data_IF_484542477181
#
_entry.id   IF_484542477181
#
_cell.length_a   1.000
_cell.length_b   1.000
_cell.length_c   1.000
_cell.angle_alpha   90.00
_cell.angle_beta   90.00
_cell.angle_gamma   90.00
#
_symmetry.space_group_name_H-M   'P 1'
#
loop_
_entity.id
_entity.type
_entity.pdbx_description
1 polymer ?
#
# COMPACT_ATOMS: atom_id res chain seq x y z
N UNK A 1 0.57 -79.03 -13.17
CA UNK A 1 1.95 -78.24 -12.93
C UNK A 1 1.20 -77.05 -12.81
N UNK A 2 1.59 -76.08 -12.00
CA UNK A 2 1.37 -74.87 -11.85
C UNK A 2 2.84 -74.23 -11.85
N UNK A 3 2.79 -73.69 -13.77
CA UNK A 3 4.23 -73.36 -13.73
C UNK A 3 4.14 -71.31 -13.54
N UNK A 4 5.67 -71.51 -12.49
CA UNK A 4 5.51 -70.49 -11.62
C UNK A 4 6.35 -69.39 -12.76
N UNK A 5 5.97 -67.87 -13.49
CA UNK A 5 6.32 -67.66 -14.39
C UNK A 5 8.16 -66.61 -13.91
N UNK A 6 8.93 -67.14 -13.62
CA UNK A 6 9.89 -66.62 -13.47
C UNK A 6 10.04 -65.40 -13.95
N UNK A 7 9.59 -63.98 -13.18
CA UNK A 7 10.20 -62.84 -13.84
C UNK A 7 11.45 -62.47 -13.92
N UNK A 8 12.16 -62.10 -15.05
CA UNK A 8 13.74 -61.77 -15.04
C UNK A 8 14.22 -60.19 -14.28
N UNK A 9 15.29 -60.68 -13.60
CA UNK A 9 16.03 -59.53 -12.57
C UNK A 9 15.56 -57.83 -13.22
N UNK A 10 15.89 -58.00 -14.93
CA UNK A 10 15.94 -56.64 -15.79
C UNK A 10 14.26 -56.30 -15.83
N UNK A 11 13.58 -56.93 -15.99
CA UNK A 11 12.04 -56.97 -16.30
C UNK A 11 11.83 -56.29 -15.15
N UNK A 12 11.87 -56.77 -14.00
CA UNK A 12 11.44 -56.04 -12.87
C UNK A 12 12.36 -55.16 -12.56
N UNK A 13 13.63 -54.54 -12.75
CA UNK A 13 14.24 -53.46 -12.26
C UNK A 13 13.69 -52.17 -13.46
N UNK A 14 13.66 -52.42 -14.38
CA UNK A 14 12.88 -51.61 -15.68
C UNK A 14 11.35 -51.01 -15.32
N UNK A 15 10.39 -52.56 -14.83
CA UNK A 15 9.34 -52.05 -14.34
C UNK A 15 9.73 -50.82 -12.89
N UNK A 16 10.73 -50.83 -11.49
CA UNK A 16 10.61 -50.26 -11.28
C UNK A 16 11.18 -49.34 -11.15
N UNK A 17 12.16 -48.82 -12.52
CA UNK A 17 12.36 -47.65 -12.76
C UNK A 17 11.33 -46.58 -13.54
N UNK A 18 10.74 -47.23 -14.61
CA UNK A 18 9.21 -46.74 -15.10
C UNK A 18 8.48 -45.88 -13.50
N UNK A 19 8.23 -47.20 -12.78
CA UNK A 19 7.07 -46.79 -11.84
C UNK A 19 7.92 -45.23 -10.99
N UNK A 20 9.20 -45.40 -10.70
CA UNK A 20 9.73 -44.16 -10.06
C UNK A 20 9.59 -42.97 -11.04
N UNK A 21 10.35 -43.32 -12.24
CA UNK A 21 10.21 -41.71 -13.31
C UNK A 21 8.88 -41.30 -13.30
N UNK A 22 7.55 -42.11 -13.31
CA UNK A 22 5.96 -41.28 -13.49
C UNK A 22 5.61 -41.14 -12.05
N UNK A 23 6.04 -41.71 -11.03
CA UNK A 23 6.29 -41.07 -9.46
C UNK A 23 6.83 -39.86 -9.21
N UNK A 24 7.82 -39.45 -9.93
CA UNK A 24 8.42 -38.14 -9.77
C UNK A 24 8.05 -37.05 -10.56
N UNK A 25 7.21 -37.70 -12.23
CA UNK A 25 6.32 -36.24 -12.70
C UNK A 25 5.29 -36.30 -11.95
N UNK A 26 4.30 -37.03 -11.25
CA UNK A 26 3.20 -36.65 -10.48
C UNK A 26 3.58 -35.92 -9.62
N UNK A 27 4.39 -35.92 -8.56
CA UNK A 27 5.39 -35.60 -7.63
C UNK A 27 5.73 -33.92 -8.18
N UNK A 28 6.29 -33.80 -9.16
CA UNK A 28 6.78 -32.41 -9.78
C UNK A 28 5.80 -31.43 -9.94
N UNK A 29 4.95 -32.13 -10.58
CA UNK A 29 3.63 -31.26 -11.31
C UNK A 29 2.55 -31.21 -9.84
N UNK A 30 2.43 -31.77 -8.58
CA UNK A 30 2.11 -31.90 -7.26
C UNK A 30 2.76 -30.52 -6.65
N UNK A 31 3.78 -30.45 -6.81
CA UNK A 31 4.48 -29.70 -6.26
C UNK A 31 4.27 -28.12 -6.99
N UNK A 32 4.45 -28.15 -7.91
CA UNK A 32 3.99 -26.76 -8.71
C UNK A 32 2.83 -26.44 -8.59
N UNK A 33 1.82 -27.53 -8.49
CA UNK A 33 0.22 -27.05 -8.54
C UNK A 33 -0.21 -26.79 -7.04
N UNK A 34 0.95 -27.21 -5.86
CA UNK A 34 0.78 -26.94 -4.64
C UNK A 34 1.51 -25.46 -4.41
N UNK A 35 2.39 -24.92 -4.87
CA UNK A 35 2.65 -23.93 -5.12
C UNK A 35 1.75 -22.63 -5.46
N UNK A 36 1.46 -22.85 -6.91
CA UNK A 36 0.51 -21.63 -7.59
C UNK A 36 -0.99 -21.60 -7.09
N UNK A 37 -1.70 -22.67 -6.51
CA UNK A 37 -2.45 -22.85 -5.22
C UNK A 37 -2.24 -21.93 -4.33
N UNK A 38 -1.15 -21.73 -3.92
CA UNK A 38 -0.53 -21.43 -2.44
C UNK A 38 -0.53 -19.75 -2.61
N UNK A 39 -0.13 -19.39 -3.73
CA UNK A 39 -0.08 -17.70 -4.15
C UNK A 39 -1.60 -17.73 -4.86
N UNK A 40 -2.19 -18.49 -5.01
CA UNK A 40 -3.89 -18.28 -5.86
C UNK A 40 -4.69 -17.60 -4.80
N UNK A 41 -4.69 -18.49 -3.79
CA UNK A 41 -5.81 -18.40 -2.38
C UNK A 41 -5.01 -17.17 -1.49
N UNK A 42 -3.55 -16.96 -1.41
CA UNK A 42 -2.99 -15.99 -0.64
C UNK A 42 -3.27 -14.42 -1.44
N UNK A 43 -3.35 -14.27 -2.92
CA UNK A 43 -3.83 -13.34 -4.03
C UNK A 43 -5.55 -13.30 -3.41
N UNK A 44 -6.38 -13.71 -3.47
CA UNK A 44 -7.64 -14.26 -3.19
C UNK A 44 -7.90 -13.21 -1.96
N UNK A 45 -7.07 -13.75 -0.82
CA UNK A 45 -7.41 -12.99 0.58
C UNK A 45 -7.31 -11.78 0.30
N UNK A 46 -6.22 -11.61 -0.09
CA UNK A 46 -6.02 -9.87 -0.36
C UNK A 46 -7.15 -9.37 -1.13
N UNK A 47 -7.31 -9.88 -2.08
CA UNK A 47 -8.28 -8.80 -2.85
C UNK A 47 -9.88 -8.63 -2.38
N UNK A 48 -10.01 -9.55 -1.60
CA UNK A 48 -11.38 -9.97 -0.68
C UNK A 48 -11.09 -8.43 0.23
N UNK A 49 -10.18 -8.01 0.49
CA UNK A 49 -9.86 -7.10 1.50
C UNK A 49 -9.30 -5.69 1.21
N UNK A 50 -9.08 -5.52 -0.30
CA UNK A 50 -9.10 -4.39 -0.63
C UNK A 50 -10.11 -3.14 -0.81
N UNK A 51 -11.86 -4.03 -0.79
CA UNK A 51 -12.47 -3.27 -0.76
C UNK A 51 -12.74 -2.54 0.34
N UNK A 52 -12.46 -2.99 1.85
CA UNK A 52 -12.13 -2.41 2.94
C UNK A 52 -11.47 -1.82 3.40
N UNK A 53 -10.24 -1.86 2.98
CA UNK A 53 -8.88 -1.43 2.68
C UNK A 53 -9.39 0.00 2.03
N UNK A 54 -10.10 0.00 1.10
CA UNK A 54 -10.45 1.40 0.28
C UNK A 54 -11.28 1.97 1.20
N UNK A 55 -12.70 1.34 1.77
CA UNK A 55 -13.61 2.08 2.73
C UNK A 55 -13.06 2.41 3.85
N UNK A 56 -12.06 1.70 4.84
CA UNK A 56 -11.30 2.56 5.31
C UNK A 56 -10.73 4.04 5.10
N UNK A 57 -9.93 3.84 4.16
CA UNK A 57 -8.80 4.93 3.78
C UNK A 57 -9.94 6.05 3.34
N UNK A 58 -11.19 5.79 2.41
CA UNK A 58 -11.81 7.17 2.05
C UNK A 58 -12.77 7.21 3.25
N UNK A 59 -12.84 6.65 4.17
CA UNK A 59 -13.44 7.17 5.73
C UNK A 59 -12.78 8.18 6.64
N UNK A 60 -11.15 7.58 6.68
CA UNK A 60 -10.51 8.09 6.89
C UNK A 60 -9.81 10.16 6.55
N UNK A 61 -9.91 9.89 5.26
CA UNK A 61 -10.10 11.35 4.46
C UNK A 61 -11.38 11.85 4.50
N UNK A 62 -12.27 11.37 4.36
CA UNK A 62 -13.61 12.19 5.30
C UNK A 62 -13.19 12.90 6.08
N UNK A 63 -12.86 12.33 7.08
CA UNK A 63 -12.69 12.36 8.53
C UNK A 63 -11.83 14.01 8.71
N UNK A 64 -10.43 13.48 7.86
CA UNK A 64 -9.56 14.55 7.78
C UNK A 64 -9.69 15.83 7.34
N UNK A 65 -10.62 15.98 5.92
CA UNK A 65 -11.27 16.96 5.34
C UNK A 65 -12.13 17.37 6.01
N UNK A 66 -13.29 17.02 6.83
CA UNK A 66 -13.79 17.56 7.78
C UNK A 66 -13.33 18.44 9.20
N UNK A 67 -12.08 17.84 9.57
CA UNK A 67 -11.80 18.57 10.37
C UNK A 67 -10.66 19.90 10.38
N UNK A 68 -9.85 19.85 8.84
CA UNK A 68 -9.69 20.48 7.87
C UNK A 68 -10.95 21.80 7.48
N UNK A 69 -11.95 21.02 7.36
CA UNK A 69 -13.04 22.31 6.85
C UNK A 69 -13.61 23.00 8.18
N UNK A 70 -13.39 22.67 9.44
CA UNK A 70 -13.53 22.98 10.67
C UNK A 70 -12.57 24.01 10.78
N UNK A 71 -11.27 23.97 10.66
CA UNK A 71 -10.20 24.74 10.92
C UNK A 71 -10.47 26.26 10.21
N UNK A 72 -10.36 25.80 8.85
CA UNK A 72 -10.42 27.11 8.15
C UNK A 72 -12.02 27.87 8.88
N UNK A 73 -12.78 27.66 8.87
CA UNK A 73 -14.19 27.80 9.18
C UNK A 73 -13.83 28.40 10.19
N UNK A 74 -12.95 28.43 11.34
CA UNK A 74 -12.73 28.60 12.78
C UNK A 74 -11.65 29.75 11.80
N UNK A 75 -10.72 29.51 11.37
CA UNK A 75 -10.06 30.81 10.96
C UNK A 75 -10.70 32.25 10.53
N UNK A 76 -11.32 31.61 9.27
CA UNK A 76 -12.41 32.81 8.81
C UNK A 76 -13.19 33.33 10.01
N UNK A 77 -13.93 32.96 10.51
CA UNK A 77 -14.72 33.21 11.47
C UNK A 77 -14.18 34.16 12.42
N UNK A 78 -12.58 33.81 13.36
CA UNK A 78 -11.75 34.77 13.91
C UNK A 78 -11.13 36.22 13.31
N UNK A 79 -10.91 35.72 12.32
CA UNK A 79 -10.36 36.92 10.89
C UNK A 79 -11.84 38.04 11.37
N UNK A 80 -12.61 37.18 11.10
CA UNK A 80 -14.26 38.50 10.91
C UNK A 80 -14.57 38.55 12.46
N UNK A 81 -14.43 38.29 13.06
CA UNK A 81 -14.57 38.97 14.57
C UNK A 81 -13.73 40.01 14.86
N UNK A 82 -12.25 39.54 14.34
CA UNK A 82 -11.01 40.83 14.56
C UNK A 82 -12.05 42.41 13.71
N UNK A 83 -12.46 42.03 12.56
CA UNK A 83 -13.03 42.59 11.35
C UNK A 83 -13.75 43.69 12.31
N UNK A 84 -14.93 43.09 13.61
CA UNK A 84 -15.93 43.77 14.09
C UNK A 84 -15.32 44.16 15.04
N UNK A 85 -14.26 43.63 16.07
CA UNK A 85 -13.60 44.67 16.69
C UNK A 85 -13.14 45.88 16.70
N UNK A 86 -12.66 45.85 15.50
CA UNK A 86 -12.10 47.30 15.13
C UNK A 86 -13.34 48.33 14.76
N UNK A 87 -14.90 47.79 14.95
CA UNK A 87 -15.57 48.78 14.57
C UNK A 87 -16.39 48.48 13.31
N UNK A 88 -15.67 47.67 12.39
CA UNK A 88 -16.56 47.28 10.71
C UNK A 88 -17.87 47.00 11.30
N UNK A 89 -18.72 47.08 10.57
CA UNK A 89 -20.40 46.74 11.15
C UNK A 89 -20.82 45.86 9.87
N UNK A 90 -21.40 44.82 10.16
CA UNK A 90 -21.86 43.31 9.45
C UNK A 90 -22.15 43.77 8.19
N UNK A 91 -22.96 44.93 8.03
CA UNK A 91 -23.22 44.74 6.60
C UNK A 91 -21.75 45.43 5.60
N UNK A 92 -20.64 46.25 6.49
CA UNK A 92 -19.63 46.66 6.05
C UNK A 92 -18.64 45.78 5.14
N UNK A 93 -18.61 44.54 6.29
CA UNK A 93 -17.84 43.26 6.54
C UNK A 93 -18.62 42.40 4.90
N UNK A 94 -19.85 42.49 4.60
CA UNK A 94 -20.96 41.48 3.74
C UNK A 94 -20.61 42.20 2.62
N UNK A 95 -20.26 43.89 2.34
CA UNK A 95 -19.60 44.15 1.22
C UNK A 95 -18.49 43.94 0.72
N UNK A 96 -17.40 44.16 1.68
CA UNK A 96 -16.12 43.58 1.12
C UNK A 96 -15.69 41.75 0.81
N UNK A 97 -16.59 41.50 1.51
CA UNK A 97 -16.32 39.52 1.37
C UNK A 97 -17.31 39.28 0.28
N UNK A 98 -18.49 39.92 -0.33
CA UNK A 98 -19.70 39.46 -1.15
C UNK A 98 -20.39 38.08 -0.32
N UNK A 99 -19.99 38.17 0.87
CA UNK A 99 -20.70 37.11 1.57
C UNK A 99 -22.49 37.79 2.16
N UNK A 100 -23.16 36.92 2.47
CA UNK A 100 -24.34 37.37 3.61
C UNK A 100 -24.21 37.38 4.84
N UNK A 101 -24.82 38.69 5.65
CA UNK A 101 -24.46 38.66 7.07
C UNK A 101 -24.72 37.84 7.63
N UNK A 102 -25.62 36.40 7.28
CA UNK A 102 -26.21 35.50 8.29
C UNK A 102 -24.87 34.75 8.29
N UNK A 103 -24.20 34.72 6.84
CA UNK A 103 -23.16 33.47 6.80
C UNK A 103 -21.93 34.01 7.25
N UNK A 104 -21.89 35.46 7.97
CA UNK A 104 -20.79 36.05 8.79
C UNK A 104 -20.85 35.63 10.07
N UNK A 105 -22.16 35.84 10.27
CA UNK A 105 -22.42 36.06 11.88
C UNK A 105 -22.52 34.33 12.34
N UNK A 106 -22.88 33.58 11.55
CA UNK A 106 -22.60 31.94 11.82
C UNK A 106 -21.16 31.70 11.86
N UNK A 107 -20.52 32.36 10.21
CA UNK A 107 -18.90 31.95 10.74
C UNK A 107 -18.22 32.48 12.24
N UNK A 108 -18.36 33.40 12.75
CA UNK A 108 -17.81 34.56 14.04
C UNK A 108 -18.29 33.51 14.70
N UNK A 109 -19.93 33.08 14.95
CA UNK A 109 -20.35 32.14 16.03
C UNK A 109 -19.60 30.49 16.31
N UNK A 110 -19.41 30.13 15.11
CA UNK A 110 -18.55 28.90 15.14
C UNK A 110 -17.59 29.03 15.71
N UNK A 111 -16.40 30.16 15.53
CA UNK A 111 -15.27 30.37 15.61
C UNK A 111 -15.14 30.99 17.09
N UNK A 112 -16.12 31.95 17.67
CA UNK A 112 -16.19 32.09 19.00
C UNK A 112 -16.80 30.45 20.23
N UNK A 113 -17.64 29.94 19.86
CA UNK A 113 -17.96 28.48 20.48
C UNK A 113 -17.28 27.23 19.95
N UNK A 114 -16.12 27.52 19.18
CA UNK A 114 -15.11 26.15 18.82
C UNK A 114 -13.60 26.68 19.53
N UNK A 115 -13.21 27.85 19.45
CA UNK A 115 -12.09 28.53 19.96
C UNK A 115 -11.33 27.49 21.36
N UNK A 116 -10.01 26.71 20.76
CA UNK A 116 -9.37 26.56 21.79
C UNK A 116 -8.79 27.70 21.98
N UNK A 117 -8.50 28.36 23.36
CA UNK A 117 -7.85 29.51 23.54
C UNK A 117 -6.52 29.17 23.09
N UNK A 118 -6.46 30.12 22.21
CA UNK A 118 -5.49 30.30 21.31
C UNK A 118 -4.50 31.75 21.32
N UNK A 119 -2.72 31.02 22.00
CA UNK A 119 -1.71 31.81 21.67
C UNK A 119 -1.81 32.60 20.33
N UNK A 120 -1.06 33.90 20.11
CA UNK A 120 -0.87 34.52 18.37
C UNK A 120 0.21 33.98 18.16
N UNK A 121 0.15 32.96 17.19
CA UNK A 121 1.11 32.80 15.94
C UNK A 121 0.86 33.94 14.65
N UNK A 122 1.91 34.56 15.18
CA UNK A 122 2.02 35.80 13.81
C UNK A 122 3.39 34.65 13.35
N UNK A 123 3.20 34.35 12.21
CA UNK A 123 4.03 34.30 10.56
C UNK A 123 3.68 33.75 9.82
N UNK A 124 3.08 34.87 8.66
CA UNK A 124 3.21 34.42 7.42
C UNK A 124 4.14 34.21 6.63
N UNK A 125 4.88 33.42 6.09
CA UNK A 125 5.82 33.45 5.26
C UNK A 125 5.94 32.14 4.31
N UNK A 126 6.07 33.15 2.85
CA UNK A 126 5.75 32.28 1.39
C UNK A 126 5.89 30.55 1.49
N UNK A 127 5.21 29.95 0.45
CA UNK A 127 5.92 28.80 -0.27
C UNK A 127 6.90 29.63 -1.29
N UNK A 128 7.43 28.72 -2.48
CA UNK A 128 7.03 27.60 -3.13
C UNK A 128 7.87 26.00 -3.17
N UNK A 129 7.04 24.96 -3.60
CA UNK A 129 7.68 24.27 -4.57
C UNK A 129 7.86 22.79 -3.74
N UNK A 130 7.42 21.95 -4.38
CA UNK A 130 7.86 20.35 -4.77
C UNK A 130 9.24 19.82 -4.61
N UNK A 131 8.61 18.42 -3.55
CA UNK A 131 10.03 17.38 -3.31
C UNK A 131 9.33 15.93 -2.81
N UNK A 132 8.73 15.14 -3.90
CA UNK A 132 8.16 13.83 -3.31
C UNK A 132 9.08 12.86 -3.11
N UNK A 133 8.79 11.56 -2.53
CA UNK A 133 9.44 10.56 -1.70
C UNK A 133 9.28 10.52 -0.39
N UNK A 134 8.76 9.60 0.88
CA UNK A 134 8.26 8.27 0.80
C UNK A 134 9.68 7.78 1.98
N UNK A 135 9.79 6.99 2.64
CA UNK A 135 8.70 5.51 2.84
C UNK A 135 9.45 5.51 4.63
N UNK A 136 8.76 5.07 5.42
CA UNK A 136 9.52 3.95 6.55
C UNK A 136 8.21 4.22 7.65
N UNK A 137 7.54 3.96 7.82
CA UNK A 137 6.49 3.60 9.14
C UNK A 137 7.09 2.11 9.62
N UNK A 138 8.05 1.73 10.76
CA UNK A 138 7.66 0.64 10.90
C UNK A 138 7.12 -0.10 12.13
N UNK A 139 7.55 -1.16 11.92
CA UNK A 139 5.99 -2.25 12.60
C UNK A 139 6.21 -3.52 12.01
N UNK A 140 6.96 -4.01 12.15
CA UNK A 140 6.83 -5.47 12.92
C UNK A 140 5.86 -6.19 13.23
N UNK A 141 6.22 -7.09 12.50
CA UNK A 141 6.00 -8.55 12.32
C UNK A 141 6.82 -9.43 11.76
N UNK A 142 6.83 -10.62 12.33
CA UNK A 142 8.26 -11.47 12.33
C UNK A 142 8.17 -12.42 11.28
N UNK A 143 8.37 -12.46 9.76
CA UNK A 143 8.31 -14.20 9.32
C UNK A 143 9.62 -14.63 9.54
N UNK A 144 9.44 -16.35 10.27
CA UNK A 144 10.28 -17.13 9.94
C UNK A 144 11.34 -17.51 9.02
N UNK A 145 12.34 -17.31 8.93
CA UNK A 145 13.46 -17.37 7.37
C UNK A 145 13.77 -18.77 7.55
N UNK A 146 13.21 -20.00 6.89
CA UNK A 146 14.00 -21.28 6.45
C UNK A 146 15.16 -20.90 5.83
N UNK A 147 16.63 -20.63 5.86
CA UNK A 147 17.90 -20.16 5.29
C UNK A 147 18.39 -20.58 3.93
N UNK A 148 19.20 -19.45 3.46
CA UNK A 148 20.23 -20.49 2.34
C UNK A 148 21.48 -20.98 3.27
N UNK A 149 21.58 -22.38 2.79
CA UNK A 149 22.49 -23.24 2.99
C UNK A 149 24.29 -22.37 1.64
N UNK A 150 25.04 -22.08 2.60
CA UNK A 150 26.35 -21.58 2.26
C UNK A 150 27.04 -23.35 0.97
N UNK A 151 26.89 -22.54 -0.40
CA UNK A 151 27.71 -23.32 -1.02
C UNK A 151 29.28 -21.71 -1.74
N UNK A 152 29.81 -22.80 -1.17
CA UNK A 152 31.70 -22.00 -1.18
C UNK A 152 31.54 -21.87 -2.95
N UNK A 153 32.21 -20.61 -2.45
CA UNK A 153 33.13 -20.22 -3.75
C UNK A 153 34.43 -20.67 -3.82
N UNK A 154 34.60 -21.37 -5.09
CA UNK A 154 36.03 -21.19 -5.69
C UNK A 154 36.14 -21.53 -7.71
N UNK A 155 36.26 -19.99 -7.67
CA UNK A 155 37.37 -19.58 -8.08
C UNK A 155 37.57 -20.64 -9.82
N UNK A 156 37.43 -19.63 -11.21
CA UNK A 156 38.42 -19.93 -12.63
C UNK A 156 38.41 -20.50 -13.45
N UNK A 157 37.76 -20.16 -14.49
CA UNK A 157 38.20 -20.45 -16.10
C UNK A 157 38.15 -19.18 -16.76
N UNK A 158 39.31 -18.57 -17.66
CA UNK A 158 38.76 -17.81 -19.01
C UNK A 158 37.82 -18.40 -20.08
N UNK A 159 37.06 -17.04 -20.76
CA UNK A 159 37.08 -17.37 -21.53
C UNK A 159 35.79 -16.53 -22.19
N UNK A 160 36.05 -15.30 -23.09
CA UNK A 160 35.42 -14.73 -23.96
C UNK A 160 35.52 -15.00 -24.91
N UNK A 161 34.52 -15.40 -25.65
CA UNK A 161 34.19 -14.31 -26.83
C UNK A 161 33.06 -14.41 -27.53
N UNK A 162 32.88 -13.02 -27.79
CA UNK A 162 32.05 -12.51 -29.10
C UNK A 162 30.68 -13.36 -29.81
N UNK A 163 30.25 -12.70 -30.24
CA UNK A 163 29.08 -12.86 -31.99
C UNK A 163 27.70 -13.06 -31.29
N UNK A 164 26.79 -11.96 -30.79
CA UNK A 164 25.92 -11.34 -32.44
C UNK A 164 25.38 -12.35 -33.65
N UNK A 165 24.00 -11.95 -32.98
CA UNK A 165 22.91 -11.86 -33.74
C UNK A 165 21.26 -11.95 -33.07
N UNK A 166 20.39 -10.86 -32.97
CA UNK A 166 19.93 -10.66 -34.19
C UNK A 166 18.61 -10.99 -34.30
N UNK A 167 17.07 -10.05 -33.31
CA UNK A 167 15.79 -10.89 -33.52
C UNK A 167 15.31 -11.01 -35.15
N UNK A 168 14.81 -12.09 -34.83
CA UNK A 168 13.52 -12.06 -36.36
C UNK A 168 12.03 -11.75 -35.88
N UNK A 169 11.69 -11.41 -37.31
CA UNK A 169 10.15 -10.81 -37.11
C UNK A 169 9.70 -11.69 -38.09
#
# INVERSE_FOLDING_TARGET
MTNKVSKSKTAVRAAREAVRASQKEVLERASRNAEDLAVFFSSRERLDGVDDWLEGKIAGLHEQADVKRGEHRRTAGVALAALRDRGETMRDISRLTGMGEKVLRELIRFAETNSPTAEPNLAATSGPGAGVTGSGAEGADREPAAGPATADATSAADGEPTASWAATG
#
